data_IF_645584514135
#
_entry.id   IF_645584514135
#
_cell.length_a   1.000
_cell.length_b   1.000
_cell.length_c   1.000
_cell.angle_alpha   90.00
_cell.angle_beta   90.00
_cell.angle_gamma   90.00
#
_symmetry.space_group_name_H-M   'P 1'
#
loop_
_entity.id
_entity.type
_entity.pdbx_description
1 polymer ?
#
# COMPACT_ATOMS: atom_id res chain seq x y z
N UNK A 1 -21.91 -25.36 6.56
CA UNK A 1 -20.92 -24.26 7.68
C UNK A 1 -20.97 -23.06 7.56
N UNK A 2 -21.88 -22.34 8.04
CA UNK A 2 -21.92 -21.02 7.43
C UNK A 2 -20.66 -19.98 7.77
N UNK A 3 -19.44 -20.65 7.44
CA UNK A 3 -18.26 -19.92 7.58
C UNK A 3 -18.18 -18.64 6.05
N UNK A 4 -17.16 -17.76 6.19
CA UNK A 4 -16.26 -17.60 5.08
C UNK A 4 -16.07 -18.15 4.10
N UNK A 5 -16.42 -17.30 2.84
CA UNK A 5 -15.85 -18.04 1.74
C UNK A 5 -14.29 -18.21 2.07
N UNK A 6 -13.71 -19.38 1.16
CA UNK A 6 -12.39 -19.33 1.40
C UNK A 6 -11.55 -18.71 -0.09
N UNK A 7 -10.94 -17.67 0.08
CA UNK A 7 -10.14 -17.57 -1.27
C UNK A 7 -9.70 -18.69 -2.41
N UNK A 8 -9.47 -17.85 -3.54
CA UNK A 8 -9.30 -18.98 -4.73
C UNK A 8 -7.90 -19.17 -3.81
N UNK A 9 -7.02 -20.85 -4.89
CA UNK A 9 -5.68 -20.90 -4.63
C UNK A 9 -4.76 -19.62 -5.55
N UNK A 10 -3.53 -19.75 -5.10
CA UNK A 10 -2.48 -19.38 -5.59
C UNK A 10 -2.39 -19.85 -7.41
N UNK A 11 -2.24 -18.73 -8.46
CA UNK A 11 -1.75 -18.96 -9.72
C UNK A 11 -0.39 -18.98 -10.16
N UNK A 12 0.57 -18.49 -9.04
CA UNK A 12 1.75 -18.47 -9.61
C UNK A 12 2.55 -19.38 -8.77
N UNK A 13 3.82 -19.76 -9.13
CA UNK A 13 4.39 -21.10 -8.77
C UNK A 13 4.82 -20.48 -7.38
N UNK A 14 5.18 -21.49 -6.57
CA UNK A 14 5.34 -21.03 -4.71
C UNK A 14 6.31 -21.99 -4.62
N UNK A 15 7.62 -21.85 -4.00
CA UNK A 15 8.53 -22.33 -3.20
C UNK A 15 9.93 -22.55 -4.17
N UNK A 16 10.51 -21.14 -3.63
CA UNK A 16 11.95 -21.27 -3.92
C UNK A 16 12.37 -19.87 -3.77
N UNK A 17 13.52 -19.12 -3.82
CA UNK A 17 13.75 -17.56 -3.16
C UNK A 17 12.91 -16.68 -3.87
N UNK A 18 12.73 -15.50 -3.50
CA UNK A 18 11.52 -14.69 -4.22
C UNK A 18 12.02 -14.23 -5.19
N UNK A 19 13.53 -13.68 -4.83
CA UNK A 19 14.14 -13.33 -6.73
C UNK A 19 15.10 -14.19 -7.18
N UNK A 20 15.53 -15.28 -7.84
CA UNK A 20 15.74 -16.20 -7.87
C UNK A 20 17.32 -15.76 -8.68
N UNK A 21 18.48 -15.37 -8.55
CA UNK A 21 19.56 -14.54 -9.45
C UNK A 21 19.62 -13.01 -9.25
N UNK A 22 18.89 -12.46 -8.35
CA UNK A 22 19.09 -10.84 -7.64
C UNK A 22 18.64 -9.60 -9.23
N UNK A 23 17.77 -10.39 -10.06
CA UNK A 23 17.96 -9.68 -11.54
C UNK A 23 16.63 -9.41 -12.00
N UNK A 24 15.51 -10.08 -10.67
CA UNK A 24 13.98 -10.45 -10.64
C UNK A 24 13.65 -10.67 -11.62
N UNK A 25 11.98 -10.86 -11.37
CA UNK A 25 11.06 -11.74 -12.34
C UNK A 25 10.33 -11.39 -13.34
N UNK A 26 10.01 -12.20 -14.94
CA UNK A 26 8.84 -11.57 -15.50
C UNK A 26 7.52 -11.83 -15.09
N UNK A 27 6.63 -11.10 -14.87
CA UNK A 27 5.75 -11.18 -14.10
C UNK A 27 4.23 -10.52 -15.29
N UNK A 28 3.44 -11.03 -15.30
CA UNK A 28 1.92 -10.66 -15.80
C UNK A 28 1.22 -9.60 -14.79
N UNK A 29 0.59 -9.06 -15.59
CA UNK A 29 -0.49 -7.84 -14.75
C UNK A 29 -1.33 -8.45 -13.95
N UNK A 30 -1.92 -9.79 -14.56
CA UNK A 30 -2.88 -10.86 -14.58
C UNK A 30 -2.45 -11.70 -13.28
N UNK A 31 -1.30 -12.19 -13.49
CA UNK A 31 -0.59 -12.93 -12.44
C UNK A 31 -0.56 -12.08 -11.27
N UNK A 32 0.89 -10.74 -11.15
CA UNK A 32 0.72 -9.68 -10.18
C UNK A 32 -0.17 -9.61 -9.04
N UNK A 33 -1.64 -8.85 -9.92
CA UNK A 33 -2.98 -8.82 -9.32
C UNK A 33 -3.81 -9.64 -8.67
N UNK A 34 -3.80 -10.99 -9.92
CA UNK A 34 -4.15 -12.03 -8.48
C UNK A 34 -3.42 -12.85 -7.30
N UNK A 35 -2.43 -12.58 -7.33
CA UNK A 35 -1.46 -13.03 -6.05
C UNK A 35 -1.60 -11.76 -5.16
N UNK A 36 -1.68 -10.45 -5.44
CA UNK A 36 -2.33 -9.16 -4.13
C UNK A 36 -3.74 -9.50 -4.26
N UNK A 37 -4.46 -9.78 -4.85
CA UNK A 37 -5.77 -9.77 -4.26
C UNK A 37 -5.93 -11.19 -3.43
N UNK A 38 -5.00 -12.02 -3.85
CA UNK A 38 -5.08 -13.74 -2.92
C UNK A 38 -4.90 -13.01 -1.29
N UNK A 39 -3.42 -12.33 -1.28
CA UNK A 39 -3.22 -11.96 -0.14
C UNK A 39 -3.96 -11.14 0.75
N UNK A 40 -4.53 -10.06 -0.25
CA UNK A 40 -5.79 -9.34 0.39
C UNK A 40 -6.71 -10.13 1.00
N UNK A 41 -7.44 -10.80 0.12
CA UNK A 41 -8.00 -11.65 0.55
C UNK A 41 -8.19 -12.91 1.82
N UNK A 42 -6.84 -13.11 1.72
CA UNK A 42 -6.67 -14.19 2.77
C UNK A 42 -6.24 -13.17 4.61
N UNK A 43 -6.08 -11.44 4.43
CA UNK A 43 -5.76 -11.47 5.24
C UNK A 43 -7.28 -10.84 5.81
N UNK A 44 -8.02 -10.00 4.52
CA UNK A 44 -9.54 -9.70 5.05
C UNK A 44 -10.20 -11.09 5.78
N UNK A 45 -9.94 -12.18 5.73
CA UNK A 45 -10.71 -13.59 5.84
C UNK A 45 -10.00 -14.00 7.66
N UNK A 46 -8.47 -13.48 7.37
CA UNK A 46 -7.85 -13.90 8.70
C UNK A 46 -8.34 -12.77 9.60
N UNK A 47 -8.60 -11.46 9.68
CA UNK A 47 -9.68 -10.08 10.56
C UNK A 47 -11.07 -10.79 10.75
N UNK A 48 -11.44 -11.09 9.86
CA UNK A 48 -12.99 -11.88 9.75
C UNK A 48 -13.29 -12.69 10.77
N UNK A 49 -12.06 -13.64 10.61
CA UNK A 49 -11.85 -14.94 11.75
C UNK A 49 -11.36 -14.22 13.12
N UNK A 50 -11.39 -13.21 12.52
CA UNK A 50 -10.46 -13.10 14.85
C UNK A 50 -9.23 -13.83 15.04
N UNK A 51 -8.30 -13.87 13.36
CA UNK A 51 -7.07 -14.61 13.36
C UNK A 51 -6.20 -13.39 13.45
N UNK A 52 -6.14 -12.30 12.79
CA UNK A 52 -5.33 -10.93 13.26
C UNK A 52 -6.07 -10.14 13.62
N UNK A 53 -5.34 -9.08 14.17
CA UNK A 53 -6.05 -7.43 15.09
C UNK A 53 -4.56 -6.71 14.21
N UNK A 54 -3.58 -7.26 14.40
CA UNK A 54 -2.64 -5.80 14.15
C UNK A 54 -1.68 -6.74 12.83
N UNK A 55 -1.24 -5.89 11.67
CA UNK A 55 -0.87 -6.58 10.87
C UNK A 55 -0.27 -5.13 9.74
N UNK A 56 0.37 -5.39 8.35
CA UNK A 56 0.56 -4.45 7.57
C UNK A 56 0.55 -5.72 6.11
N UNK A 57 -0.18 -4.87 5.19
CA UNK A 57 0.05 -5.71 3.70
C UNK A 57 0.53 -4.70 3.11
N UNK A 58 1.62 -4.80 2.28
CA UNK A 58 2.68 -3.82 1.53
C UNK A 58 2.15 -3.97 -0.17
N UNK A 59 2.55 -3.12 -0.77
CA UNK A 59 1.86 -3.31 -2.42
C UNK A 59 3.21 -2.33 -2.90
N UNK A 60 4.05 -3.00 -3.13
CA UNK A 60 5.72 -2.12 -3.33
C UNK A 60 5.50 -1.22 -4.67
N UNK A 61 5.53 0.21 -4.45
CA UNK A 61 5.49 0.72 -5.97
C UNK A 61 6.85 0.58 -6.66
N UNK A 62 7.89 0.56 -6.11
CA UNK A 62 9.03 0.37 -6.37
C UNK A 62 8.96 -1.15 -7.65
N UNK A 63 7.46 -1.78 -7.05
CA UNK A 63 7.62 -3.38 -7.57
C UNK A 63 9.16 -3.92 -7.63
N UNK A 64 9.49 -4.44 -6.47
CA UNK A 64 10.89 -4.58 -6.25
C UNK A 64 11.14 -5.43 -6.95
N UNK A 65 12.20 -5.54 -8.25
CA UNK A 65 12.58 -6.75 -9.14
C UNK A 65 11.67 -7.32 -9.99
N UNK A 66 10.68 -6.82 -10.35
CA UNK A 66 9.75 -7.60 -11.50
C UNK A 66 9.72 -6.58 -13.32
N UNK A 67 9.67 -7.22 -14.02
CA UNK A 67 9.30 -6.98 -15.59
C UNK A 67 8.08 -7.49 -15.69
N UNK A 68 7.56 -6.09 -15.62
CA UNK A 68 5.81 -6.06 -15.81
C UNK A 68 5.39 -6.07 -17.16
N UNK A 69 4.67 -7.03 -17.88
CA UNK A 69 3.77 -6.65 -18.83
C UNK A 69 2.09 -7.34 -19.03
N UNK A 70 1.72 -6.41 -20.01
CA UNK A 70 0.13 -7.06 -19.67
C UNK A 70 -0.52 -5.17 -19.88
N UNK A 71 -1.95 -5.58 -20.00
CA UNK A 71 -3.23 -4.64 -20.59
C UNK A 71 -3.87 -4.16 -19.02
N UNK A 72 -3.35 -2.66 -18.89
CA UNK A 72 -4.06 -1.89 -17.23
C UNK A 72 -5.29 -1.40 -17.55
N UNK A 73 -6.80 -2.20 -17.32
CA UNK A 73 -7.76 -1.36 -17.56
C UNK A 73 -8.25 -1.09 -16.47
N UNK A 74 -8.88 0.27 -16.45
CA UNK A 74 -9.86 0.87 -15.29
C UNK A 74 -10.81 1.54 -15.43
N UNK A 75 -11.97 0.80 -15.14
CA UNK A 75 -13.20 1.43 -15.61
C UNK A 75 -13.73 1.03 -17.38
N UNK A 76 -14.12 -0.01 -17.17
CA UNK A 76 -13.62 -0.61 -18.70
C UNK A 76 -12.97 -0.22 -20.16
N UNK A 77 -12.06 0.95 -19.57
CA UNK A 77 -10.46 1.47 -20.42
C UNK A 77 -9.67 0.97 -20.35
N UNK A 78 -8.62 0.98 -21.18
CA UNK A 78 -7.14 0.64 -21.34
C UNK A 78 -6.46 2.07 -20.90
N UNK A 79 -5.85 1.90 -19.65
CA UNK A 79 -5.52 2.94 -19.53
C UNK A 79 -3.85 3.01 -19.40
N UNK A 80 -3.25 2.10 -19.73
CA UNK A 80 -1.70 1.57 -19.93
C UNK A 80 -1.48 0.26 -20.88
N UNK A 81 -0.48 0.16 -20.83
CA UNK A 81 -0.13 -1.41 -21.52
C UNK A 81 1.53 -1.02 -21.04
N UNK A 82 1.55 -2.10 -19.53
CA UNK A 82 3.27 -2.56 -19.54
C UNK A 82 3.66 -3.56 -20.40
N UNK A 83 5.17 -2.96 -20.68
CA UNK A 83 5.78 -3.98 -21.69
C UNK A 83 7.23 -3.44 -20.62
N UNK A 84 7.66 -3.66 -19.47
CA UNK A 84 8.92 -2.99 -19.00
C UNK A 84 10.36 -2.98 -19.64
N UNK A 85 10.47 -4.26 -20.00
CA UNK A 85 11.92 -4.47 -20.57
C UNK A 85 11.71 -4.06 -21.76
N UNK A 86 10.86 -4.11 -22.55
CA UNK A 86 10.91 -3.75 -24.03
C UNK A 86 11.16 -2.15 -23.94
N UNK A 87 10.10 -1.54 -23.09
CA UNK A 87 10.38 0.14 -22.74
C UNK A 87 11.74 0.60 -22.27
N UNK A 88 12.31 -0.31 -21.41
CA UNK A 88 13.77 0.11 -20.77
C UNK A 88 14.45 -0.39 -21.73
N UNK A 89 14.82 -1.45 -22.85
CA UNK A 89 15.52 -2.01 -24.34
C UNK A 89 16.45 -2.73 -22.88
N UNK A 90 16.49 -3.31 -21.64
CA UNK A 90 16.98 -4.49 -20.85
C UNK A 90 16.68 -5.26 -20.50
N UNK A 91 16.80 -6.24 -19.69
CA UNK A 91 16.57 -7.27 -19.13
C UNK A 91 17.07 -7.16 -17.66
N UNK A 92 17.04 -8.28 -16.79
CA UNK A 92 17.54 -8.37 -15.43
C UNK A 92 17.22 -7.38 -14.65
N UNK A 93 18.08 -7.06 -13.63
CA UNK A 93 17.42 -5.54 -12.84
C UNK A 93 17.14 -4.35 -13.63
N UNK A 94 17.80 -3.79 -14.57
CA UNK A 94 18.25 -2.45 -15.54
C UNK A 94 16.94 -2.74 -16.35
N UNK A 95 16.04 -4.25 -16.52
CA UNK A 95 14.72 -4.04 -17.01
C UNK A 95 13.52 -3.76 -16.23
N UNK A 96 13.78 -4.29 -14.90
CA UNK A 96 12.62 -3.96 -13.83
C UNK A 96 12.15 -1.99 -13.93
N UNK A 97 10.78 -2.84 -13.30
CA UNK A 97 9.81 -1.35 -12.90
C UNK A 97 10.64 -0.37 -11.98
N UNK A 98 11.12 -1.15 -11.11
CA UNK A 98 12.02 -0.19 -10.22
C UNK A 98 12.91 1.11 -10.77
N UNK A 99 13.14 0.79 -12.26
CA UNK A 99 14.05 2.02 -12.82
C UNK A 99 13.20 2.63 -13.21
N UNK A 100 12.07 2.79 -13.42
CA UNK A 100 11.29 3.81 -13.58
C UNK A 100 11.46 5.26 -12.28
N UNK A 101 11.48 4.35 -11.09
CA UNK A 101 12.01 5.44 -9.88
C UNK A 101 13.12 6.01 -9.80
N UNK A 102 14.05 5.33 -10.30
CA UNK A 102 15.59 6.10 -11.04
C UNK A 102 15.23 7.28 -12.08
N UNK A 103 13.95 7.13 -12.87
CA UNK A 103 14.51 8.14 -13.75
C UNK A 103 13.43 9.29 -13.72
N UNK A 104 12.41 9.21 -12.57
CA UNK A 104 10.78 10.10 -12.09
C UNK A 104 12.04 11.81 -12.27
N UNK A 105 11.29 12.16 -12.86
CA UNK A 105 11.29 13.34 -13.07
C UNK A 105 10.12 14.27 -13.31
N UNK A 106 9.86 15.36 -12.28
CA UNK A 106 8.58 16.56 -12.07
C UNK A 106 8.49 17.65 -12.92
N UNK A 107 9.43 17.40 -13.68
CA UNK A 107 9.14 18.46 -14.83
C UNK A 107 8.58 17.60 -16.43
N UNK A 108 8.59 15.77 -15.93
CA UNK A 108 8.35 15.09 -17.20
C UNK A 108 6.81 14.70 -16.66
N UNK A 109 6.21 14.13 -18.03
CA UNK A 109 5.18 13.49 -17.67
C UNK A 109 4.74 12.25 -16.66
N UNK A 110 5.81 11.00 -16.84
CA UNK A 110 6.03 10.06 -15.93
C UNK A 110 5.14 8.96 -16.22
N UNK A 111 4.58 8.64 -17.65
CA UNK A 111 3.40 7.98 -17.71
C UNK A 111 2.91 6.52 -17.28
N UNK A 112 4.69 6.02 -17.13
CA UNK A 112 4.92 4.77 -16.60
C UNK A 112 5.24 4.89 -15.15
N UNK A 113 5.25 5.70 -14.42
CA UNK A 113 4.93 5.72 -12.65
C UNK A 113 3.85 5.86 -12.63
N UNK A 114 2.96 6.97 -13.03
CA UNK A 114 1.60 7.14 -13.00
C UNK A 114 0.56 5.90 -13.16
N UNK A 115 1.42 4.98 -14.07
CA UNK A 115 -0.09 3.81 -14.33
C UNK A 115 0.90 2.94 -13.40
N UNK A 116 2.14 3.10 -12.94
CA UNK A 116 1.90 1.83 -11.46
C UNK A 116 1.58 2.41 -10.56
N UNK A 117 1.44 3.25 -10.16
CA UNK A 117 0.75 4.14 -9.12
C UNK A 117 -0.46 4.09 -9.30
N UNK A 118 -1.04 4.30 -10.17
CA UNK A 118 -2.39 3.98 -10.10
C UNK A 118 -3.31 2.73 -9.74
N UNK A 119 -2.55 1.56 -10.82
CA UNK A 119 -2.70 0.41 -10.40
C UNK A 119 -2.60 -0.42 -9.29
N UNK A 120 -1.39 -0.02 -9.08
CA UNK A 120 -1.09 -0.62 -7.14
C UNK A 120 -2.39 0.31 -6.41
N UNK A 121 -2.66 1.41 -6.45
CA UNK A 121 -3.73 2.29 -5.78
C UNK A 121 -5.29 1.27 -5.84
N UNK A 122 -5.54 0.97 -7.13
CA UNK A 122 -7.22 0.03 -7.28
C UNK A 122 -6.15 -1.10 -6.66
N UNK A 123 -5.35 -1.75 -6.40
CA UNK A 123 -5.39 -2.88 -5.45
C UNK A 123 -5.25 -2.44 -4.30
N UNK A 124 -4.99 -1.70 -3.54
CA UNK A 124 -5.28 -1.07 -2.48
C UNK A 124 -6.74 -0.82 -2.46
N UNK A 125 -7.41 -0.27 -3.02
CA UNK A 125 -8.72 -0.07 -3.12
C UNK A 125 -9.94 -1.20 -3.40
N UNK A 126 -9.48 -2.42 -4.45
CA UNK A 126 -9.48 -3.94 -4.38
C UNK A 126 -9.89 -4.61 -2.24
N UNK A 127 -8.54 -4.16 -1.52
CA UNK A 127 -8.42 -4.35 -0.10
C UNK A 127 -9.33 -3.69 0.85
N UNK A 128 -9.56 -2.56 0.88
CA UNK A 128 -10.56 -1.62 1.14
C UNK A 128 -11.82 -1.98 1.04
N UNK A 129 -12.45 -1.89 0.02
CA UNK A 129 -13.85 -2.49 -0.46
C UNK A 129 -14.06 -4.05 0.19
N UNK A 130 -12.88 -5.08 0.05
CA UNK A 130 -13.32 -6.41 0.82
C UNK A 130 -13.33 -6.53 2.67
N UNK A 131 -12.92 -5.52 2.85
CA UNK A 131 -13.17 -5.39 4.51
C UNK A 131 -14.36 -4.14 4.39
N UNK A 132 -15.12 -3.30 3.91
CA UNK A 132 -16.02 -2.79 4.08
C UNK A 132 -17.03 -3.64 3.85
N UNK A 133 -17.24 -4.48 3.10
CA UNK A 133 -18.26 -5.47 2.48
C UNK A 133 -18.18 -6.23 3.94
N UNK A 134 -17.76 -6.36 5.01
CA UNK A 134 -17.71 -7.18 5.74
C UNK A 134 -18.61 -6.35 7.09
N UNK A 135 -19.76 -7.01 7.66
CA UNK A 135 -20.26 -6.17 9.07
C UNK A 135 -19.73 -7.09 10.47
N UNK A 136 -19.85 -6.56 10.91
CA UNK A 136 -19.40 -6.89 12.72
C UNK A 136 -20.26 -6.47 13.45
N UNK A 137 -20.12 -6.75 14.27
CA UNK A 137 -21.23 -7.46 15.47
C UNK A 137 -22.08 -5.54 15.62
N UNK A 138 -21.59 -4.55 15.65
CA UNK A 138 -21.59 -3.35 15.74
C UNK A 138 -22.07 -2.58 14.75
N UNK A 139 -22.76 -3.28 13.67
CA UNK A 139 -23.57 -2.76 12.82
C UNK A 139 -22.09 -1.73 11.56
N UNK A 140 -21.02 -1.53 12.36
CA UNK A 140 -20.23 -1.20 11.01
C UNK A 140 -18.99 -2.08 10.30
N UNK A 141 -18.61 -1.65 9.57
CA UNK A 141 -17.82 -2.94 8.53
C UNK A 141 -16.25 -3.06 9.11
N UNK A 142 -15.82 -3.81 8.81
CA UNK A 142 -14.34 -3.63 8.93
C UNK A 142 -13.44 -2.70 8.87
N UNK A 143 -13.41 -2.26 7.99
CA UNK A 143 -12.55 -1.07 7.88
C UNK A 143 -12.99 0.73 8.29
N UNK A 144 -14.60 0.44 9.23
CA UNK A 144 -15.51 1.57 9.68
C UNK A 144 -14.39 1.36 11.14
N UNK A 145 -14.17 -0.09 11.31
CA UNK A 145 -13.68 -0.50 12.90
C UNK A 145 -12.31 -0.40 13.16
N UNK A 146 -11.98 -0.88 11.87
CA UNK A 146 -10.10 -0.97 11.89
C UNK A 146 -9.80 0.36 12.10
N UNK A 147 -8.43 0.91 12.36
CA UNK A 147 -7.57 1.81 11.85
C UNK A 147 -6.77 1.62 10.99
N UNK A 148 -6.94 2.13 9.74
CA UNK A 148 -6.14 1.35 8.46
C UNK A 148 -5.24 3.02 7.86
N UNK A 149 -3.99 2.66 7.49
CA UNK A 149 -3.43 3.71 7.12
C UNK A 149 -2.83 3.63 5.49
N UNK A 150 -2.43 4.24 5.24
CA UNK A 150 -2.17 3.90 3.86
C UNK A 150 -1.01 5.92 3.48
N UNK A 151 0.20 4.86 3.49
CA UNK A 151 1.09 5.69 3.23
C UNK A 151 2.37 5.79 2.17
N UNK A 152 3.40 6.43 1.57
CA UNK A 152 4.57 6.17 1.07
C UNK A 152 5.45 6.72 1.38
N UNK A 153 6.21 5.54 1.25
CA UNK A 153 7.46 5.16 2.10
C UNK A 153 8.64 6.54 1.70
N UNK A 154 8.16 7.35 0.46
CA UNK A 154 8.90 8.17 -0.18
C UNK A 154 8.07 9.25 -0.48
N UNK A 155 8.19 10.66 0.01
CA UNK A 155 7.16 11.45 -0.75
C UNK A 155 7.44 12.10 -2.51
N UNK A 156 8.98 12.26 -2.52
CA UNK A 156 9.09 13.11 -3.81
C UNK A 156 9.85 12.03 -4.27
N UNK A 157 9.97 10.63 -4.32
CA UNK A 157 10.80 9.57 -4.84
C UNK A 157 12.37 10.04 -5.57
N UNK A 158 12.86 11.05 -4.77
CA UNK A 158 14.36 11.21 -5.37
C UNK A 158 15.27 10.56 -4.01
N UNK A 159 15.38 9.15 -4.27
CA UNK A 159 16.07 8.47 -3.71
C UNK A 159 17.85 8.90 -3.57
N UNK A 160 18.61 9.96 -4.16
CA UNK A 160 19.87 10.85 -4.14
C UNK A 160 19.71 12.02 -2.90
N UNK A 161 18.26 12.66 -2.93
CA UNK A 161 18.29 13.29 -1.94
C UNK A 161 17.33 13.68 -0.55
N UNK A 162 17.20 12.67 0.43
CA UNK A 162 17.54 12.58 1.59
C UNK A 162 16.58 13.77 2.32
N UNK A 163 16.39 15.11 2.28
CA UNK A 163 15.76 15.50 2.29
C UNK A 163 14.36 15.84 1.38
N UNK A 164 14.31 15.62 0.71
CA UNK A 164 13.23 15.73 -0.57
C UNK A 164 12.57 14.36 -0.48
N UNK A 165 13.03 12.97 -0.46
CA UNK A 165 12.94 11.76 -0.39
C UNK A 165 11.34 11.81 0.69
N UNK A 166 11.86 12.82 2.04
CA UNK A 166 10.66 12.97 2.72
C UNK A 166 9.80 13.98 2.60
N UNK A 167 9.75 14.89 1.61
CA UNK A 167 9.12 16.06 1.69
C UNK A 167 7.89 15.63 0.60
N UNK A 168 6.46 15.55 0.78
CA UNK A 168 5.85 15.36 0.09
C UNK A 168 5.03 14.38 0.58
N UNK A 169 5.53 13.06 1.69
CA UNK A 169 4.55 11.89 2.25
C UNK A 169 3.34 12.31 2.83
N UNK A 170 2.62 11.59 2.46
CA UNK A 170 1.07 12.02 2.58
C UNK A 170 0.77 10.66 3.98
N UNK A 171 -0.27 10.75 4.67
CA UNK A 171 -1.08 9.98 5.44
C UNK A 171 -2.40 9.98 5.23
N UNK A 172 -2.96 8.93 4.84
CA UNK A 172 -3.98 8.58 4.97
C UNK A 172 -4.92 7.83 5.99
N UNK A 173 -5.69 8.47 6.68
CA UNK A 173 -6.09 7.10 7.57
C UNK A 173 -7.75 7.04 7.55
N UNK A 174 -8.09 5.69 8.16
CA UNK A 174 -9.69 5.33 8.29
C UNK A 174 -10.35 6.47 9.73
N UNK A 175 -11.46 6.34 9.78
CA UNK A 175 -12.02 7.07 11.19
C UNK A 175 -11.61 6.63 12.43
N UNK A 176 -11.47 4.93 12.01
CA UNK A 176 -10.84 4.20 13.47
C UNK A 176 -12.40 4.39 14.31
N UNK A 177 -13.72 4.04 13.74
CA UNK A 177 -14.48 4.02 14.90
C UNK A 177 -15.12 5.55 15.50
N UNK A 178 -14.67 6.72 14.61
CA UNK A 178 -14.76 7.90 14.80
C UNK A 178 -13.57 8.54 16.11
N UNK A 179 -12.74 7.64 16.18
CA UNK A 179 -11.63 8.07 17.02
C UNK A 179 -11.18 9.66 16.16
N UNK A 180 -10.50 9.75 15.15
CA UNK A 180 -10.43 10.34 13.88
C UNK A 180 -11.18 11.41 12.92
N UNK A 181 -10.77 12.26 12.56
CA UNK A 181 -11.49 13.39 11.44
C UNK A 181 -11.02 12.79 10.48
N UNK A 182 -12.11 12.41 9.36
CA UNK A 182 -11.83 12.11 7.89
C UNK A 182 -12.62 13.03 7.18
N UNK A 183 -12.02 12.39 5.83
CA UNK A 183 -13.22 13.59 4.73
C UNK A 183 -12.08 14.97 4.73
N UNK A 184 -11.46 15.36 5.04
CA UNK A 184 -10.39 16.22 4.59
C UNK A 184 -8.84 15.77 4.41
N UNK A 185 -8.19 16.94 3.92
CA UNK A 185 -6.61 17.18 3.54
C UNK A 185 -6.29 17.90 5.00
N UNK A 186 -5.45 17.69 5.74
CA UNK A 186 -5.02 18.42 6.89
C UNK A 186 -3.46 18.45 6.86
N UNK A 187 -3.10 19.44 6.73
CA UNK A 187 -1.70 20.08 7.35
C UNK A 187 -1.35 19.92 8.90
N UNK A 188 -0.94 19.35 9.64
CA UNK A 188 -1.17 19.23 10.88
C UNK A 188 0.34 19.51 11.05
N UNK A 189 1.29 20.51 10.84
CA UNK A 189 2.83 20.93 11.34
C UNK A 189 3.35 20.14 11.96
N UNK A 190 3.59 18.54 12.30
CA UNK A 190 3.98 17.58 13.22
C UNK A 190 4.87 16.43 12.67
N UNK A 191 5.73 16.14 13.35
CA UNK A 191 6.53 14.98 12.76
C UNK A 191 5.58 14.06 12.70
N UNK A 192 5.87 13.26 11.85
CA UNK A 192 5.43 11.59 11.49
C UNK A 192 4.86 10.94 12.76
N UNK A 193 6.39 10.85 13.18
CA UNK A 193 6.35 10.05 14.58
C UNK A 193 5.13 10.81 15.59
N UNK A 194 4.90 11.84 15.84
CA UNK A 194 3.98 12.31 17.06
C UNK A 194 2.33 11.70 16.05
N UNK A 195 2.26 12.45 14.97
CA UNK A 195 1.21 12.08 14.28
C UNK A 195 0.70 10.26 14.75
N UNK A 196 1.63 9.37 14.37
CA UNK A 196 1.31 7.85 14.95
C UNK A 196 1.34 7.55 15.99
N UNK A 197 1.76 8.33 16.69
CA UNK A 197 1.78 8.29 18.59
C UNK A 197 0.24 8.65 19.15
N UNK A 198 0.17 9.57 18.41
CA UNK A 198 -1.58 10.40 19.04
C UNK A 198 -2.16 8.93 18.24
N UNK A 199 -2.34 8.76 16.92
CA UNK A 199 -3.04 7.69 16.52
C UNK A 199 -3.00 6.28 17.20
N UNK A 200 -1.68 5.73 18.26
CA UNK A 200 -1.32 4.44 18.43
C UNK A 200 -2.41 4.73 19.96
N UNK A 201 -1.98 5.84 20.72
CA UNK A 201 -2.55 6.38 22.02
C UNK A 201 -3.99 6.49 21.94
N UNK A 202 -5.05 6.78 20.76
CA UNK A 202 -6.11 6.92 20.62
C UNK A 202 -6.87 5.30 20.36
N UNK A 203 -5.72 4.53 20.07
CA UNK A 203 -5.96 2.93 19.52
C UNK A 203 -5.75 2.53 21.31
N UNK A 204 -5.77 2.80 22.39
CA UNK A 204 -5.14 1.93 23.44
C UNK A 204 -3.33 1.77 23.62
N UNK A 205 -2.88 2.24 22.58
CA UNK A 205 -1.10 1.63 22.96
C UNK A 205 -0.89 2.12 24.18
N UNK A 206 -0.38 1.19 25.19
CA UNK A 206 0.60 1.77 26.01
C UNK A 206 1.89 2.63 25.94
N UNK A 207 2.48 1.79 24.52
CA UNK A 207 4.03 1.47 24.11
C UNK A 207 3.72 3.25 22.72
N UNK A 208 4.80 3.55 22.96
CA UNK A 208 5.78 4.55 21.92
C UNK A 208 6.55 4.15 20.94
N UNK A 209 6.19 4.37 19.95
CA UNK A 209 7.22 4.73 18.77
C UNK A 209 8.55 5.68 19.11
N UNK A 210 9.83 5.37 18.61
CA UNK A 210 10.89 6.01 18.66
C UNK A 210 11.46 6.13 19.91
N UNK A 211 12.47 6.83 20.02
CA UNK A 211 13.54 6.78 21.54
C UNK A 211 12.51 7.28 22.72
N UNK A 212 13.39 6.46 23.75
CA UNK A 212 12.48 6.67 25.14
C UNK A 212 12.50 7.98 25.54
N UNK A 213 13.62 8.83 25.14
CA UNK A 213 13.56 9.99 25.67
C UNK A 213 13.60 10.91 25.25
N UNK A 214 12.67 11.44 23.63
CA UNK A 214 11.95 12.21 22.76
C UNK A 214 10.75 12.66 23.61
N UNK A 215 10.33 13.96 23.79
CA UNK A 215 9.31 14.78 23.76
C UNK A 215 8.32 14.55 23.10
N UNK A 216 7.47 13.90 23.52
CA UNK A 216 6.09 13.55 22.47
C UNK A 216 4.66 14.74 22.54
N UNK A 217 4.77 14.78 21.38
CA UNK A 217 3.65 16.38 21.26
C UNK A 217 2.53 15.07 20.85
N UNK A 218 1.08 15.62 21.34
CA UNK A 218 -0.02 15.33 21.31
C UNK A 218 -0.75 15.92 19.61
N UNK A 219 -1.07 15.26 18.94
CA UNK A 219 -1.90 16.01 17.28
C UNK A 219 -3.11 16.08 17.53
N UNK A 220 -3.72 16.85 18.63
CA UNK A 220 -5.22 16.63 18.81
C UNK A 220 -5.69 17.24 17.74
N UNK A 221 -5.18 17.93 16.62
CA UNK A 221 -6.08 17.87 15.48
C UNK A 221 -6.63 17.13 14.34
N UNK A 222 -6.01 15.85 14.66
CA UNK A 222 -6.53 14.31 13.78
C UNK A 222 -7.54 14.00 15.22
N UNK A 223 -7.85 14.41 15.88
CA UNK A 223 -9.20 13.46 16.65
C UNK A 223 -10.10 13.97 16.41
N UNK A 224 -10.97 13.39 16.44
CA UNK A 224 -12.58 13.66 16.25
C UNK A 224 -13.60 14.23 17.48
#
# INVERSE_FOLDING_TARGET
GNGPALPPRSRVPHGGPADPGGEGIDITLEELTTEWRLLADLYALAIEMDRARFGSITFMAAGERIRLTGEYKYNGKTRYKFDDAAMHKHTGSAGCSHEWWHKFNEKKKNEQLRAHAHMKMNEIAYFMKRLDNTKEANGKSILENSLFTISTESGDGRHNDVKRELSGVFHAITSAQGRFKTGQFMDVKSEGIDVYNTMLTAMGTKKKIGPENRQHTAVDKIHA
#
